data_IF_375762383306
#
_entry.id   IF_375762383306
#
_cell.length_a   1.000
_cell.length_b   1.000
_cell.length_c   1.000
_cell.angle_alpha   90.00
_cell.angle_beta   90.00
_cell.angle_gamma   90.00
#
_symmetry.space_group_name_H-M   'P 1'
#
loop_
_entity.id
_entity.type
_entity.pdbx_description
1 polymer ?
#
# COMPACT_ATOMS: atom_id res chain seq x y z
N UNK A 1 -32.37 -20.99 2.18
CA UNK A 1 -32.00 -21.37 3.44
C UNK A 1 -32.66 -21.40 4.46
N UNK A 2 -33.51 -22.47 5.54
CA UNK A 2 -33.88 -22.55 5.95
C UNK A 2 -33.49 -21.16 7.54
N UNK A 3 -34.46 -20.59 7.98
CA UNK A 3 -34.36 -19.63 9.00
C UNK A 3 -34.29 -20.51 10.32
N UNK A 4 -32.70 -20.59 11.55
CA UNK A 4 -33.13 -21.16 12.81
C UNK A 4 -33.84 -20.60 13.39
N UNK A 5 -33.81 -21.02 15.15
CA UNK A 5 -34.86 -20.78 15.95
C UNK A 5 -34.66 -19.60 16.51
N UNK A 6 -35.68 -18.39 16.56
CA UNK A 6 -36.02 -17.22 17.17
C UNK A 6 -35.01 -16.47 18.21
N UNK A 7 -34.43 -16.20 18.05
CA UNK A 7 -33.67 -15.20 19.00
C UNK A 7 -34.69 -13.98 19.46
N UNK A 8 -35.10 -13.89 21.21
CA UNK A 8 -35.71 -12.82 21.60
C UNK A 8 -34.47 -11.68 22.04
N UNK A 9 -34.26 -10.23 21.97
CA UNK A 9 -33.39 -9.53 21.99
C UNK A 9 -34.36 -8.19 22.61
N UNK A 10 -33.51 -7.67 23.74
CA UNK A 10 -34.29 -6.23 24.61
C UNK A 10 -33.77 -5.29 23.34
N UNK A 11 -34.10 -4.07 22.90
CA UNK A 11 -33.83 -2.79 22.28
C UNK A 11 -34.62 -2.11 23.43
N UNK A 12 -33.77 -0.49 23.57
CA UNK A 12 -33.98 0.52 23.88
C UNK A 12 -35.35 1.22 23.38
N UNK A 13 -36.15 1.22 24.01
CA UNK A 13 -37.25 2.22 23.19
C UNK A 13 -37.03 2.64 22.06
N UNK A 14 -36.43 3.94 22.29
CA UNK A 14 -35.58 4.49 21.14
C UNK A 14 -34.72 3.87 20.39
N UNK A 15 -34.09 3.00 20.44
CA UNK A 15 -33.42 2.12 19.24
C UNK A 15 -34.47 1.69 18.65
N UNK A 16 -35.66 0.81 19.12
CA UNK A 16 -36.86 -0.12 18.59
C UNK A 16 -37.16 0.99 17.80
N UNK A 17 -37.91 2.37 18.13
CA UNK A 17 -38.29 3.23 17.37
C UNK A 17 -37.99 3.40 15.73
N UNK A 18 -36.18 3.68 16.47
CA UNK A 18 -35.63 4.37 15.15
C UNK A 18 -35.14 2.81 13.84
N UNK A 19 -35.38 1.28 14.11
CA UNK A 19 -35.01 0.55 13.57
C UNK A 19 -36.44 0.34 12.58
N UNK A 20 -37.59 0.03 13.65
CA UNK A 20 -39.43 0.46 12.71
C UNK A 20 -39.29 1.23 11.90
N UNK A 21 -38.49 2.31 12.03
CA UNK A 21 -39.04 3.53 11.09
C UNK A 21 -37.76 3.37 9.79
N UNK A 22 -36.92 2.74 9.99
CA UNK A 22 -35.51 2.26 9.14
C UNK A 22 -35.92 1.30 7.85
N UNK A 23 -36.34 -0.34 8.67
CA UNK A 23 -37.15 -0.99 8.24
C UNK A 23 -38.79 -0.60 7.69
N UNK A 24 -39.37 0.15 8.20
CA UNK A 24 -40.28 0.36 6.99
C UNK A 24 -40.36 1.50 5.84
N UNK A 25 -38.92 2.00 6.19
CA UNK A 25 -38.81 3.08 4.86
C UNK A 25 -37.93 1.84 3.56
N UNK A 26 -37.61 0.78 4.27
CA UNK A 26 -36.74 -0.02 3.09
C UNK A 26 -38.10 -0.92 2.64
N UNK A 27 -39.74 -1.03 3.21
CA UNK A 27 -40.34 -2.01 3.23
C UNK A 27 -40.02 -3.23 3.98
N UNK A 28 -39.14 -3.40 4.39
CA UNK A 28 -39.19 -4.66 5.39
C UNK A 28 -39.29 -4.66 7.07
N UNK A 29 -40.11 -6.00 6.70
CA UNK A 29 -39.85 -6.49 8.70
C UNK A 29 -38.69 -6.00 9.37
N UNK A 30 -39.30 -5.77 10.72
CA UNK A 30 -38.09 -5.54 11.63
C UNK A 30 -37.22 -6.29 11.61
N UNK A 31 -37.50 -7.47 12.14
CA UNK A 31 -36.74 -8.77 12.62
C UNK A 31 -36.09 -9.02 10.99
N UNK A 32 -36.43 -9.05 9.57
CA UNK A 32 -35.40 -9.37 8.56
C UNK A 32 -34.39 -7.92 8.36
N UNK A 33 -34.98 -6.69 8.78
CA UNK A 33 -33.73 -5.72 8.63
C UNK A 33 -32.85 -5.60 9.59
N UNK A 34 -32.98 -6.20 11.07
CA UNK A 34 -32.22 -6.29 12.10
C UNK A 34 -30.90 -7.09 11.72
N UNK A 35 -31.40 -8.51 11.01
CA UNK A 35 -30.76 -9.76 10.97
C UNK A 35 -29.89 -8.99 9.86
N UNK A 36 -30.50 -8.28 8.53
CA UNK A 36 -29.20 -8.40 7.74
C UNK A 36 -28.31 -7.16 7.77
N UNK A 37 -28.66 -6.20 9.07
CA UNK A 37 -27.81 -5.59 9.35
C UNK A 37 -26.59 -5.99 10.34
N UNK A 38 -27.31 -6.95 11.05
CA UNK A 38 -26.18 -7.72 12.07
C UNK A 38 -25.14 -8.58 10.67
N UNK A 39 -25.67 -9.10 9.91
CA UNK A 39 -24.66 -9.93 8.96
C UNK A 39 -24.18 -8.74 7.71
N UNK A 40 -24.70 -7.28 7.81
CA UNK A 40 -23.58 -6.74 7.40
C UNK A 40 -22.71 -6.33 8.03
N UNK A 41 -22.86 -5.91 9.35
CA UNK A 41 -21.88 -5.51 10.56
C UNK A 41 -20.96 -6.67 10.42
N UNK A 42 -20.98 -7.46 11.07
CA UNK A 42 -20.18 -8.66 10.77
C UNK A 42 -19.81 -8.74 9.81
N UNK A 43 -20.06 -8.85 8.35
CA UNK A 43 -19.53 -8.59 7.18
C UNK A 43 -17.90 -7.58 7.05
N UNK A 44 -18.68 -6.14 7.43
CA UNK A 44 -17.50 -5.36 7.55
C UNK A 44 -16.60 -5.74 8.35
N UNK A 45 -16.41 -6.46 9.49
CA UNK A 45 -15.22 -6.70 10.31
C UNK A 45 -14.70 -7.43 9.85
N UNK A 46 -15.34 -8.67 9.45
CA UNK A 46 -14.27 -9.64 8.58
C UNK A 46 -13.24 -9.07 7.59
N UNK A 47 -13.92 -8.02 6.81
CA UNK A 47 -13.33 -7.23 5.82
C UNK A 47 -11.89 -6.40 6.47
N UNK A 48 -12.80 -5.90 7.56
CA UNK A 48 -11.16 -5.18 8.09
C UNK A 48 -10.51 -5.54 8.80
N UNK A 49 -10.47 -6.84 9.34
CA UNK A 49 -9.84 -7.96 9.54
C UNK A 49 -8.79 -8.74 8.38
N UNK A 50 -9.19 -8.77 7.18
CA UNK A 50 -8.61 -9.29 6.42
C UNK A 50 -7.74 -8.12 5.95
N UNK A 51 -8.40 -6.50 5.86
CA UNK A 51 -7.21 -5.78 5.03
C UNK A 51 -6.14 -5.39 6.47
N UNK A 52 -6.33 -5.42 7.70
CA UNK A 52 -5.08 -5.78 8.89
C UNK A 52 -4.50 -6.82 8.70
N UNK A 53 -4.72 -8.08 8.09
CA UNK A 53 -3.91 -8.88 8.33
C UNK A 53 -2.69 -8.85 6.21
N UNK A 54 -3.86 -7.88 5.45
CA UNK A 54 -2.77 -7.28 4.14
C UNK A 54 -1.97 -6.66 5.25
N UNK A 55 -2.01 -5.67 5.45
CA UNK A 55 -0.94 -4.74 5.81
C UNK A 55 -0.25 -5.18 6.80
N UNK A 56 -0.21 -6.01 7.56
CA UNK A 56 0.73 -6.83 8.31
C UNK A 56 1.45 -7.69 7.42
N UNK A 57 1.22 -7.97 6.35
CA UNK A 57 2.11 -8.78 5.46
C UNK A 57 2.66 -8.14 4.58
N UNK A 58 1.63 -6.94 4.37
CA UNK A 58 2.88 -5.82 3.49
C UNK A 58 3.75 -5.23 4.11
N UNK A 59 3.73 -5.28 5.45
CA UNK A 59 4.51 -4.47 6.61
C UNK A 59 5.75 -5.34 6.55
N UNK A 60 5.70 -7.01 6.91
CA UNK A 60 6.74 -7.57 6.87
C UNK A 60 7.48 -7.82 5.74
N UNK A 61 6.97 -7.82 4.34
CA UNK A 61 7.67 -8.07 2.90
C UNK A 61 8.18 -6.84 2.79
N UNK A 62 8.05 -5.61 3.23
CA UNK A 62 8.73 -4.18 3.31
C UNK A 62 9.73 -4.35 4.42
N UNK A 63 9.74 -4.78 5.55
CA UNK A 63 10.83 -5.28 6.50
C UNK A 63 11.66 -6.40 6.34
N UNK A 64 11.02 -7.54 5.39
CA UNK A 64 12.15 -8.63 4.80
C UNK A 64 12.56 -7.81 3.39
N UNK A 65 12.44 -7.06 2.53
CA UNK A 65 12.81 -6.47 1.46
C UNK A 65 14.39 -5.26 2.59
N UNK A 66 13.99 -4.72 3.23
CA UNK A 66 14.98 -3.98 3.96
C UNK A 66 16.06 -4.77 4.89
N UNK A 67 15.63 -6.04 5.42
CA UNK A 67 16.49 -6.66 5.75
C UNK A 67 17.45 -7.35 5.21
N UNK A 68 16.47 -7.93 3.57
CA UNK A 68 17.84 -8.43 2.69
C UNK A 68 18.54 -7.28 2.04
N UNK A 69 17.94 -6.01 1.84
CA UNK A 69 18.52 -5.03 1.63
C UNK A 69 19.99 -4.68 2.27
N UNK A 70 19.48 -5.28 3.57
CA UNK A 70 20.79 -5.13 4.34
C UNK A 70 21.85 -6.12 4.97
N UNK A 71 21.51 -7.11 3.73
CA UNK A 71 22.40 -8.22 4.67
C UNK A 71 23.35 -8.55 2.18
N UNK A 72 22.83 -7.78 2.02
CA UNK A 72 23.83 -7.52 0.63
C UNK A 72 25.13 -6.44 1.04
N UNK A 73 25.94 -7.10 2.06
CA UNK A 73 27.46 -6.79 1.69
C UNK A 73 27.75 -5.39 1.59
N UNK A 74 28.01 -4.72 2.08
CA UNK A 74 29.08 -3.78 2.14
C UNK A 74 28.62 -2.23 1.16
N UNK A 75 28.37 -1.16 1.98
CA UNK A 75 28.64 0.17 2.07
C UNK A 75 27.85 1.11 0.89
N UNK A 76 26.77 1.52 1.96
CA UNK A 76 25.84 3.10 1.27
C UNK A 76 24.63 2.42 -0.23
N UNK A 77 24.46 3.62 -0.45
CA UNK A 77 23.55 3.36 -1.89
C UNK A 77 24.36 3.45 -3.27
N UNK A 78 25.18 2.64 -2.86
CA UNK A 78 25.57 2.22 -4.33
C UNK A 78 25.00 1.45 -5.38
N UNK A 79 25.30 1.77 -6.27
CA UNK A 79 24.61 1.57 -7.77
C UNK A 79 24.72 -0.27 -7.57
N UNK A 80 23.51 -0.94 -7.75
CA UNK A 80 23.73 -2.17 -8.49
C UNK A 80 24.63 -2.85 -9.23
N UNK A 81 25.18 -3.94 -9.00
CA UNK A 81 25.91 -4.80 -9.97
C UNK A 81 25.40 -4.34 -11.44
N UNK A 82 24.18 -4.42 -11.69
CA UNK A 82 23.32 -4.83 -12.99
C UNK A 82 23.07 -3.04 -13.56
N UNK A 83 23.28 -2.65 -12.59
CA UNK A 83 23.55 -1.11 -12.94
C UNK A 83 24.57 -0.46 -13.40
N UNK A 84 25.76 -0.96 -12.65
CA UNK A 84 27.45 -0.88 -13.09
C UNK A 84 27.76 -1.01 -14.64
N UNK A 85 26.89 -2.74 -14.95
CA UNK A 85 27.78 -3.28 -15.96
C UNK A 85 26.78 -2.26 -16.76
N UNK A 86 25.45 -1.96 -16.88
CA UNK A 86 24.33 -1.08 -17.75
C UNK A 86 25.22 -0.23 -18.46
N UNK A 87 25.75 0.92 -16.90
CA UNK A 87 26.41 2.04 -17.11
C UNK A 87 27.43 1.93 -18.18
N UNK A 88 28.55 1.14 -17.63
CA UNK A 88 29.99 0.60 -18.62
C UNK A 88 29.28 0.11 -20.07
N UNK A 89 28.47 -0.25 -19.97
CA UNK A 89 27.88 -0.72 -21.28
C UNK A 89 27.53 0.15 -22.55
N UNK A 90 26.85 1.41 -22.06
CA UNK A 90 26.27 2.52 -22.33
C UNK A 90 27.33 3.29 -22.18
N UNK A 91 28.48 3.49 -21.97
CA UNK A 91 29.50 4.32 -21.56
C UNK A 91 30.51 3.92 -22.84
N UNK A 92 30.78 2.22 -23.08
CA UNK A 92 31.50 1.90 -24.14
C UNK A 92 30.83 2.09 -25.67
N UNK A 93 29.16 2.40 -25.86
CA UNK A 93 28.77 2.65 -27.11
C UNK A 93 28.88 3.85 -27.29
N UNK A 94 28.65 4.95 -26.50
CA UNK A 94 28.06 6.53 -26.53
C UNK A 94 29.64 7.43 -26.73
N UNK A 95 30.90 6.41 -26.44
CA UNK A 95 31.97 7.28 -26.70
C UNK A 95 31.94 8.40 -25.63
N UNK A 96 33.18 9.32 -25.83
CA UNK A 96 33.63 10.14 -24.55
C UNK A 96 33.17 11.59 -24.90
N UNK A 97 33.34 11.37 -26.45
CA UNK A 97 32.64 12.81 -26.89
C UNK A 97 30.92 13.35 -26.07
N UNK A 98 30.11 12.37 -25.84
CA UNK A 98 29.07 12.97 -25.53
C UNK A 98 28.57 13.16 -24.18
N UNK A 99 30.13 12.91 -23.26
CA UNK A 99 30.41 13.53 -21.87
C UNK A 99 29.84 14.87 -21.64
N UNK A 100 30.01 15.91 -21.97
CA UNK A 100 29.89 17.32 -22.53
C UNK A 100 28.37 17.52 -22.04
N UNK A 101 27.76 17.25 -23.52
CA UNK A 101 26.61 17.36 -23.34
C UNK A 101 25.27 16.43 -22.08
N UNK A 102 25.69 15.74 -22.06
CA UNK A 102 25.40 14.93 -20.81
C UNK A 102 25.18 15.62 -19.44
N UNK A 103 26.37 16.09 -19.33
CA UNK A 103 27.10 16.87 -17.49
C UNK A 103 26.13 18.31 -18.09
N UNK A 104 25.76 18.85 -19.14
CA UNK A 104 24.75 19.89 -18.95
C UNK A 104 23.56 19.72 -18.75
N UNK A 105 22.86 18.44 -19.34
CA UNK A 105 21.43 18.09 -19.07
C UNK A 105 21.60 17.71 -17.50
N UNK A 106 22.89 16.88 -17.00
CA UNK A 106 22.28 17.02 -15.21
C UNK A 106 22.66 18.24 -14.28
N UNK A 107 23.06 19.42 -14.73
CA UNK A 107 22.76 20.48 -14.45
C UNK A 107 21.63 21.43 -14.83
N UNK A 108 20.98 20.97 -15.99
CA UNK A 108 19.72 21.27 -15.99
C UNK A 108 18.52 20.74 -15.12
N UNK A 109 18.91 19.61 -14.87
CA UNK A 109 17.86 19.34 -13.86
C UNK A 109 18.17 19.00 -12.38
N UNK A 110 18.86 20.13 -12.39
CA UNK A 110 19.77 20.04 -10.87
C UNK A 110 20.38 18.83 -10.46
N UNK A 111 21.01 17.81 -10.55
CA UNK A 111 21.43 17.11 -11.21
C UNK A 111 23.27 17.05 -10.35
N UNK A 112 23.77 16.72 -9.55
CA UNK A 112 25.17 17.18 -9.31
C UNK A 112 25.94 16.64 -9.90
N UNK A 113 26.82 16.95 -10.97
CA UNK A 113 27.65 16.35 -11.53
C UNK A 113 28.88 16.33 -11.07
N UNK A 114 29.34 14.67 -10.48
CA UNK A 114 30.12 13.89 -9.86
C UNK A 114 31.21 14.66 -11.03
N UNK A 115 32.56 14.85 -10.20
CA UNK A 115 33.55 14.99 -10.56
C UNK A 115 34.68 14.45 -9.57
N UNK A 116 35.90 13.92 -10.04
CA UNK A 116 36.94 13.33 -8.91
C UNK A 116 37.57 14.50 -8.05
N UNK A 117 37.69 15.48 -8.24
CA UNK A 117 38.12 16.44 -7.51
C UNK A 117 37.21 17.40 -6.22
N UNK A 118 35.92 17.49 -6.19
CA UNK A 118 34.92 18.20 -6.37
C UNK A 118 35.59 19.59 -6.50
N UNK A 119 36.11 20.60 -7.42
CA UNK A 119 36.15 21.31 -8.18
C UNK A 119 35.13 21.77 -9.17
N UNK A 120 34.56 22.75 -8.68
CA UNK A 120 33.62 22.94 -10.29
C UNK A 120 34.48 23.88 -10.81
N UNK A 121 34.35 24.17 -12.46
CA UNK A 121 34.75 24.98 -13.17
C UNK A 121 33.76 25.84 -13.74
#
# INVERSE_FOLDING_TARGET
MALGEPIKFRLTPEKHAQYEDEAARLGKPLGTYLRERLEADDAVRDELAALRREVVSLHHVIEDLADTGLRSDQSGPGPNAVQIETLLLLRAIAGPERMKPVKGELKRLGIEVWTPEGKED
#
